data_IF_862540038896
#
_entry.id   IF_862540038896
#
_cell.length_a   1.000
_cell.length_b   1.000
_cell.length_c   1.000
_cell.angle_alpha   90.00
_cell.angle_beta   90.00
_cell.angle_gamma   90.00
#
_symmetry.space_group_name_H-M   'P 1'
#
loop_
_entity.id
_entity.type
_entity.pdbx_description
1 polymer ?
#
# COMPACT_ATOMS: atom_id res chain seq x y z
N UNK A 1 15.51 -4.19 5.84
CA UNK A 1 14.09 -4.33 5.28
C UNK A 1 13.85 -5.62 4.16
N UNK A 2 12.81 -6.76 4.55
CA UNK A 2 12.71 -7.82 3.61
C UNK A 2 11.91 -7.15 1.99
N UNK A 3 11.52 -7.69 1.22
CA UNK A 3 10.69 -7.20 0.18
C UNK A 3 9.28 -7.28 0.97
N UNK A 4 8.93 -8.20 1.64
CA UNK A 4 7.61 -8.59 2.75
C UNK A 4 7.25 -7.42 3.56
N UNK A 5 8.17 -6.43 4.20
CA UNK A 5 7.76 -5.25 4.76
C UNK A 5 7.19 -4.49 4.12
N UNK A 6 7.65 -3.93 2.52
CA UNK A 6 7.26 -2.54 1.34
C UNK A 6 5.68 -3.82 1.24
N UNK A 7 5.27 -4.43 0.64
CA UNK A 7 4.02 -4.64 0.26
C UNK A 7 3.09 -4.41 1.65
N UNK A 8 3.13 -4.68 2.92
CA UNK A 8 2.84 -4.72 3.92
C UNK A 8 2.72 -2.97 4.28
N UNK A 9 3.72 -2.39 3.68
CA UNK A 9 3.73 -0.81 3.67
C UNK A 9 2.78 -0.14 2.67
N UNK A 10 3.17 -1.00 1.82
CA UNK A 10 1.87 -0.36 0.88
C UNK A 10 0.37 -0.36 0.95
N UNK A 11 0.49 -1.65 1.40
CA UNK A 11 -1.05 -1.81 2.11
C UNK A 11 -2.07 -1.18 3.19
N UNK A 12 -0.78 -0.78 3.96
CA UNK A 12 -1.16 0.31 4.78
C UNK A 12 -1.69 2.02 4.57
N UNK A 13 -0.58 2.36 3.54
CA UNK A 13 -0.48 3.54 3.01
C UNK A 13 -1.81 3.77 2.25
N UNK A 14 -2.19 2.76 1.35
CA UNK A 14 -3.62 2.49 0.61
C UNK A 14 -4.81 2.65 1.60
N UNK A 15 -4.61 1.66 2.76
CA UNK A 15 -6.18 1.67 3.63
C UNK A 15 -5.80 3.02 3.77
N UNK A 16 -4.94 4.01 4.67
CA UNK A 16 -5.31 5.18 5.22
C UNK A 16 -5.48 5.90 4.12
N UNK A 17 -4.59 5.97 2.95
CA UNK A 17 -5.66 6.63 2.01
C UNK A 17 -7.08 6.71 1.76
N UNK A 18 -7.75 5.43 1.84
CA UNK A 18 -8.86 5.31 1.66
C UNK A 18 -9.87 5.60 2.46
N UNK A 19 -8.97 6.08 3.63
CA UNK A 19 -9.71 6.33 5.01
C UNK A 19 -9.53 7.71 5.26
N UNK A 20 -9.22 8.51 4.43
CA UNK A 20 -8.67 10.03 4.12
C UNK A 20 -7.72 10.54 5.27
N UNK A 21 -7.14 9.61 5.46
CA UNK A 21 -5.97 9.86 6.78
C UNK A 21 -4.57 9.98 6.14
N UNK A 22 -3.95 10.66 6.55
CA UNK A 22 -2.09 10.83 6.39
C UNK A 22 -1.37 9.57 6.79
N UNK A 23 -0.99 9.12 6.29
CA UNK A 23 -0.09 7.95 7.02
C UNK A 23 1.37 8.70 6.69
N UNK A 24 2.30 8.00 7.89
CA UNK A 24 3.70 8.54 7.95
C UNK A 24 4.02 7.57 7.37
N UNK A 25 5.09 7.35 7.00
CA UNK A 25 6.71 6.89 6.58
C UNK A 25 7.39 6.20 7.38
N UNK A 26 8.16 5.10 7.38
CA UNK A 26 9.14 4.92 8.25
C UNK A 26 10.33 5.74 7.14
N UNK A 27 11.73 5.38 7.99
CA UNK A 27 13.03 5.54 6.90
C UNK A 27 13.30 4.81 6.27
N UNK A 28 13.41 5.03 5.23
CA UNK A 28 13.04 4.28 3.77
C UNK A 28 14.72 4.61 2.78
N UNK A 29 14.90 3.79 2.37
CA UNK A 29 15.94 4.70 1.39
C UNK A 29 15.22 5.02 -0.21
N UNK A 30 15.93 5.41 -0.85
CA UNK A 30 15.53 5.77 -2.43
C UNK A 30 15.05 4.75 -3.36
N UNK A 31 16.11 3.90 -3.13
CA UNK A 31 15.36 2.18 -4.17
C UNK A 31 14.17 1.84 -3.35
N UNK A 32 13.60 1.58 -1.89
CA UNK A 32 12.44 1.59 -1.45
C UNK A 32 11.16 2.66 -1.76
N UNK A 33 11.68 3.74 -1.65
CA UNK A 33 10.66 4.36 -2.00
C UNK A 33 10.11 4.39 -3.49
N UNK A 34 11.16 4.06 -4.44
CA UNK A 34 10.73 3.83 -5.73
C UNK A 34 10.11 2.20 -6.12
N UNK A 35 9.84 1.37 -4.97
CA UNK A 35 9.46 0.01 -5.21
C UNK A 35 8.45 0.56 -4.44
N UNK A 36 8.34 1.03 -3.93
CA UNK A 36 6.76 1.47 -3.14
C UNK A 36 5.56 1.70 -3.79
N UNK A 37 6.69 3.27 -4.79
CA UNK A 37 5.67 3.97 -5.54
C UNK A 37 5.14 2.98 -6.44
N UNK A 38 5.89 2.28 -7.42
CA UNK A 38 5.68 1.41 -8.05
C UNK A 38 4.53 0.15 -7.63
N UNK A 39 4.48 0.12 -6.48
CA UNK A 39 3.39 -0.93 -5.58
C UNK A 39 1.68 -0.34 -5.58
N UNK A 40 1.96 1.20 -5.48
CA UNK A 40 0.82 2.11 -5.48
C UNK A 40 0.40 2.22 -6.64
N UNK A 41 1.14 2.04 -7.53
CA UNK A 41 0.57 2.31 -8.83
C UNK A 41 -0.19 1.43 -9.14
N UNK A 42 0.14 -0.09 -8.77
CA UNK A 42 -0.14 -0.87 -9.21
C UNK A 42 -1.96 -0.95 -8.99
N UNK A 43 -2.64 -1.09 -10.06
CA UNK A 43 -4.49 -0.85 -9.77
C UNK A 43 -4.72 -2.66 -9.08
N UNK A 44 -3.83 -3.90 -8.81
CA UNK A 44 -4.39 -4.99 -8.02
C UNK A 44 -4.07 -4.49 -6.52
N UNK A 45 -3.31 -3.54 -6.16
CA UNK A 45 -3.04 -3.24 -4.72
C UNK A 45 -4.32 -2.71 -4.00
N UNK A 46 -5.71 -2.67 -4.60
CA UNK A 46 -6.69 -2.03 -4.07
C UNK A 46 -7.77 -3.25 -4.35
N UNK A 47 -7.30 -4.42 -5.08
CA UNK A 47 -8.10 -5.31 -5.15
C UNK A 47 -8.27 -6.61 -3.98
N UNK A 48 -9.77 -6.11 -3.36
CA UNK A 48 -9.73 -7.53 -2.08
C UNK A 48 -9.37 -8.97 -2.71
N UNK A 49 -8.66 -9.78 -2.15
CA UNK A 49 -8.59 -10.78 -2.35
C UNK A 49 -9.56 -11.38 -2.58
N UNK A 50 -10.25 -12.09 -3.11
CA UNK A 50 -11.62 -12.54 -4.22
C UNK A 50 -12.03 -13.03 -3.02
N UNK A 51 -12.60 -12.57 -2.32
CA UNK A 51 -13.33 -13.47 -0.72
C UNK A 51 -13.33 -12.30 0.26
N UNK A 52 -13.24 -10.86 0.11
CA UNK A 52 -13.36 -9.80 1.28
C UNK A 52 -13.92 -8.97 0.11
N UNK A 53 -15.32 -8.82 1.02
CA UNK A 53 -16.55 -7.95 0.40
C UNK A 53 -15.93 -6.57 -0.31
N UNK A 54 -16.19 -6.52 -1.57
CA UNK A 54 -16.61 -4.82 -2.22
C UNK A 54 -17.63 -4.59 -1.22
N UNK A 55 -16.53 -3.25 -0.73
CA UNK A 55 -17.11 -2.54 -0.16
C UNK A 55 -16.91 -1.20 -0.45
N UNK A 56 -17.61 -0.17 -1.42
CA UNK A 56 -17.50 0.80 -2.18
C UNK A 56 -18.76 1.17 -2.81
N UNK A 57 -20.07 1.08 -2.26
CA UNK A 57 -21.64 1.37 -2.16
C UNK A 57 -21.48 2.20 -0.99
#
# INVERSE_FOLDING_TARGET
MMMHDLDLLAQAVWRSHCLGVSYRLPALTAKEVGVLCRLLDNPALGEPVRGAGAVLQ
#
